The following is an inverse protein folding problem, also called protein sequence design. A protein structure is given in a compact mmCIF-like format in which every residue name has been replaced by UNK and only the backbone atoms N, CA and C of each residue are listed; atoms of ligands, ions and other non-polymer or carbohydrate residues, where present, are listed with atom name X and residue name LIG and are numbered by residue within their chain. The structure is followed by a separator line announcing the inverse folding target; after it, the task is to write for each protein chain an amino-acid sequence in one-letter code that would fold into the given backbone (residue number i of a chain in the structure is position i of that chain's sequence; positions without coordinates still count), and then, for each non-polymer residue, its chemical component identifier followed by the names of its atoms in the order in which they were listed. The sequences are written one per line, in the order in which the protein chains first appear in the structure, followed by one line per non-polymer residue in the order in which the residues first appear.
data_IF_453565472692
#
_entry.id   IF_453565472692
#
_cell.length_a   1.000
_cell.length_b   1.000
_cell.length_c   1.000
_cell.angle_alpha   90.00
_cell.angle_beta   90.00
_cell.angle_gamma   90.00
#
_symmetry.space_group_name_H-M   'P 1'
#
loop_
_entity.id
_entity.type
_entity.pdbx_description
1 polymer ?
#
# COMPACT_ATOMS: atom_id res chain seq x y z
N UNK A 1 7.86 -26.63 11.34
CA UNK A 1 8.13 -25.71 11.06
C UNK A 1 8.39 -25.64 9.75
N UNK A 2 7.64 -24.54 8.57
CA UNK A 2 6.89 -24.53 7.19
C UNK A 2 8.21 -24.07 6.70
N UNK A 3 9.07 -24.72 6.20
CA UNK A 3 10.05 -23.89 5.44
C UNK A 3 10.04 -23.62 4.16
N UNK A 4 9.71 -22.57 3.56
CA UNK A 4 8.99 -22.41 1.94
C UNK A 4 10.47 -22.27 1.29
N UNK A 5 10.91 -22.86 0.38
CA UNK A 5 12.31 -22.80 -0.25
C UNK A 5 11.52 -21.90 -1.87
N UNK A 6 11.80 -20.63 -1.83
CA UNK A 6 11.37 -19.48 -2.61
C UNK A 6 12.77 -20.01 -4.01
N UNK A 7 12.22 -20.55 -5.13
CA UNK A 7 12.89 -20.25 -6.63
C UNK A 7 13.24 -19.29 -7.01
N UNK A 8 14.22 -18.30 -6.76
CA UNK A 8 14.17 -17.01 -7.23
C UNK A 8 13.72 -16.79 -8.74
N UNK A 9 14.67 -18.18 -9.76
CA UNK A 9 14.68 -18.09 -11.15
C UNK A 9 13.63 -17.88 -12.32
N UNK A 10 12.36 -17.17 -11.76
CA UNK A 10 11.31 -16.78 -12.29
C UNK A 10 11.64 -15.49 -12.15
N UNK A 11 11.74 -14.26 -13.10
CA UNK A 11 11.20 -12.85 -13.78
C UNK A 11 12.45 -12.26 -13.95
N UNK A 12 12.85 -12.47 -14.94
CA UNK A 12 13.90 -11.20 -15.65
C UNK A 12 13.69 -10.84 -17.05
N UNK A 13 12.60 -11.36 -17.41
CA UNK A 13 11.81 -10.81 -18.87
C UNK A 13 10.57 -9.48 -18.35
N UNK A 14 10.55 -9.19 -17.43
CA UNK A 14 9.31 -7.96 -17.27
C UNK A 14 9.85 -7.31 -16.38
N UNK A 15 10.86 -7.12 -15.89
CA UNK A 15 11.79 -6.22 -14.84
C UNK A 15 11.91 -4.96 -15.57
N UNK A 16 11.56 -4.37 -16.33
CA UNK A 16 11.80 -3.28 -16.78
C UNK A 16 10.35 -2.41 -16.77
N UNK A 17 9.33 -3.15 -16.97
CA UNK A 17 7.89 -2.68 -16.89
C UNK A 17 7.16 -2.30 -15.10
N UNK A 18 7.87 -2.82 -14.37
CA UNK A 18 7.68 -2.53 -13.47
C UNK A 18 8.55 -2.17 -11.90
N UNK A 19 9.24 -1.48 -12.50
CA UNK A 19 10.34 -0.49 -11.66
C UNK A 19 9.37 0.74 -11.14
N UNK A 20 10.14 0.61 -9.85
CA UNK A 20 9.68 2.12 -9.37
C UNK A 20 10.42 2.85 -9.34
N UNK A 21 10.42 4.53 -9.32
CA UNK A 21 11.24 5.35 -9.22
C UNK A 21 11.87 5.42 -7.52
N UNK A 22 13.25 5.76 -7.49
CA UNK A 22 13.49 5.28 -5.92
C UNK A 22 13.18 6.36 -5.02
N UNK A 23 12.91 8.04 -5.68
CA UNK A 23 11.99 8.34 -4.72
C UNK A 23 10.58 7.92 -4.25
N UNK A 24 9.78 7.28 -4.89
CA UNK A 24 8.40 6.81 -4.69
C UNK A 24 8.54 5.53 -3.90
N UNK A 25 9.71 5.19 -3.49
CA UNK A 25 10.24 4.02 -3.01
C UNK A 25 9.65 4.00 -1.67
N UNK A 26 9.87 5.16 -0.35
CA UNK A 26 9.38 5.22 0.92
C UNK A 26 8.11 5.14 1.22
N UNK A 27 6.89 6.12 -0.05
CA UNK A 27 6.07 6.01 0.07
C UNK A 27 4.81 5.03 -0.47
N UNK A 28 5.62 4.26 -1.13
CA UNK A 28 5.19 2.66 -1.64
C UNK A 28 5.26 1.94 -0.41
N UNK A 29 6.35 1.42 0.33
CA UNK A 29 6.90 0.73 1.52
C UNK A 29 5.58 1.01 2.53
N UNK A 30 5.69 2.03 2.53
CA UNK A 30 4.63 3.12 3.79
C UNK A 30 3.13 2.71 3.45
N UNK A 31 2.83 2.46 2.62
CA UNK A 31 1.21 1.88 1.75
C UNK A 31 1.23 1.13 1.71
N UNK A 32 2.26 0.25 1.09
CA UNK A 32 2.19 -1.45 1.66
C UNK A 32 2.32 -2.06 3.02
N UNK A 33 2.93 -1.34 4.18
CA UNK A 33 2.45 -1.45 5.35
C UNK A 33 1.43 -1.43 6.12
N UNK A 34 0.50 -0.79 5.57
CA UNK A 34 -0.82 -0.24 5.86
C UNK A 34 -2.14 -1.00 4.77
N UNK A 35 -1.74 -1.38 3.51
CA UNK A 35 -2.43 -1.38 2.50
C UNK A 35 -4.00 -2.20 3.02
N UNK A 36 -3.34 -3.00 4.04
CA UNK A 36 -4.97 -3.50 4.36
C UNK A 36 -6.45 -2.90 5.83
N UNK A 37 -5.52 -1.59 6.17
CA UNK A 37 -6.03 -0.96 7.21
C UNK A 37 -7.30 0.17 6.73
N UNK A 38 -8.11 -0.15 5.78
CA UNK A 38 -8.72 0.81 5.13
C UNK A 38 -10.19 0.79 6.20
N UNK A 39 -10.93 1.96 6.19
CA UNK A 39 -11.89 2.47 6.85
C UNK A 39 -13.30 2.24 5.27
N UNK A 40 -13.92 1.88 5.59
CA UNK A 40 -14.96 1.23 5.03
C UNK A 40 -16.83 1.14 5.54
N UNK A 41 -17.41 1.61 4.72
CA UNK A 41 -18.79 1.88 4.78
C UNK A 41 -19.63 0.74 4.40
N UNK A 42 -20.67 0.07 5.05
CA UNK A 42 -21.32 -0.80 4.26
C UNK A 42 -23.00 0.20 3.65
N UNK A 43 -22.98 -0.14 2.02
CA UNK A 43 -23.91 0.39 1.45
C UNK A 43 -25.20 -0.14 1.57
N UNK A 44 -26.27 0.47 1.86
CA UNK A 44 -27.75 -0.22 1.30
C UNK A 44 -27.98 -1.36 0.33
N UNK A 45 -26.91 -1.41 -0.98
CA UNK A 45 -27.21 -2.01 -2.03
C UNK A 45 -26.34 -3.29 -1.53
N UNK A 46 -25.71 -3.47 -0.14
CA UNK A 46 -24.84 -4.45 0.29
C UNK A 46 -23.46 -4.65 -0.10
N UNK A 47 -23.04 -3.19 -1.04
CA UNK A 47 -21.68 -2.57 -1.37
C UNK A 47 -21.06 -1.85 -0.49
N UNK A 48 -19.79 -1.84 -0.71
CA UNK A 48 -18.39 -1.58 0.42
C UNK A 48 -17.95 -0.12 -0.24
N UNK A 49 -18.12 0.99 0.11
CA UNK A 49 -17.43 2.42 -0.18
C UNK A 49 -16.09 2.50 0.72
N UNK A 50 -15.48 2.54 0.16
CA UNK A 50 -14.01 2.65 0.57
C UNK A 50 -13.29 3.78 1.08
N UNK A 51 -13.48 4.27 1.97
CA UNK A 51 -13.49 5.95 2.63
C UNK A 51 -12.07 6.12 2.25
N UNK A 52 -10.80 5.80 2.77
CA UNK A 52 -9.62 5.83 3.26
C UNK A 52 -8.56 4.90 4.34
N UNK A 53 -7.36 5.01 4.14
CA UNK A 53 -6.42 4.61 5.07
C UNK A 53 -7.12 5.37 6.58
N UNK A 54 -7.07 4.21 7.40
CA UNK A 54 -7.06 4.40 9.21
C UNK A 54 -5.44 4.90 9.22
N UNK A 55 -5.60 6.35 9.51
CA UNK A 55 -4.00 7.04 9.63
C UNK A 55 -3.91 6.55 11.15
N UNK A 56 -4.49 6.44 12.18
CA UNK A 56 -4.87 6.26 13.80
C UNK A 56 -3.72 4.69 13.77
N UNK A 57 -4.24 3.61 13.26
CA UNK A 57 -3.37 2.63 12.57
C UNK A 57 -2.29 2.22 12.31
N UNK A 58 -1.55 3.60 11.47
CA UNK A 58 -0.27 3.87 10.60
C UNK A 58 0.74 4.11 11.28
N UNK A 59 1.07 4.43 12.51
CA UNK A 59 2.07 4.84 13.64
C UNK A 59 2.85 3.35 13.98
N UNK A 60 1.91 2.75 14.25
CA UNK A 60 2.43 1.63 15.06
C UNK A 60 2.74 0.39 13.62
N UNK A 61 2.08 0.28 12.19
CA UNK A 61 2.75 -0.22 11.76
C UNK A 61 4.20 0.38 10.66
N UNK A 62 4.04 1.61 10.74
CA UNK A 62 5.88 2.15 10.49
C UNK A 62 7.03 2.34 11.52
N UNK A 63 6.29 2.03 12.60
CA UNK A 63 7.14 1.75 13.37
C UNK A 63 8.22 0.67 14.14
N UNK A 64 7.15 -0.37 13.90
CA UNK A 64 7.44 -2.06 13.55
C UNK A 64 7.85 -2.19 11.79
N UNK A 65 8.09 -1.53 11.12
CA UNK A 65 8.87 -1.91 10.16
C UNK A 65 10.22 -1.01 9.80
N UNK A 66 10.14 0.14 10.98
CA UNK A 66 10.89 1.13 10.92
C UNK A 66 11.41 1.76 9.74
N UNK A 67 10.17 2.59 9.16
CA UNK A 67 9.97 3.17 8.12
C UNK A 67 9.86 4.77 9.14
N UNK A 68 10.57 5.62 8.51
CA UNK A 68 10.33 6.60 8.81
C UNK A 68 10.29 7.87 7.35
N UNK A 69 9.21 8.33 7.49
CA UNK A 69 8.25 9.12 6.40
C UNK A 69 8.29 10.73 6.75
N UNK A 70 9.50 11.22 5.84
CA UNK A 70 9.81 12.79 5.42
C UNK A 70 8.26 13.47 4.92
N UNK A 71 8.00 14.49 5.22
CA UNK A 71 6.45 15.15 4.72
C UNK A 71 5.95 15.09 3.34
N UNK A 72 7.45 15.28 2.09
CA UNK A 72 7.24 14.36 0.74
C UNK A 72 6.94 12.86 0.43
N UNK A 73 7.63 12.25 1.34
CA UNK A 73 7.02 10.68 1.68
C UNK A 73 5.64 10.27 1.98
N UNK A 74 5.01 11.43 2.87
CA UNK A 74 3.73 11.60 2.95
C UNK A 74 2.69 11.65 2.45
N UNK A 75 2.91 13.05 1.66
CA UNK A 75 2.20 12.82 -0.07
C UNK A 75 2.37 12.06 -0.73
N UNK A 76 3.23 11.60 -1.32
CA UNK A 76 3.31 10.15 -2.29
C UNK A 76 2.40 9.06 -1.59
N UNK A 77 2.40 9.00 -0.52
CA UNK A 77 1.35 7.29 0.30
C UNK A 77 0.08 8.12 -0.19
N UNK A 78 -0.30 9.65 0.12
CA UNK A 78 -1.88 10.09 -0.05
C UNK A 78 -2.12 9.78 -1.58
N UNK A 79 -0.78 10.26 -2.32
CA UNK A 79 -1.23 9.97 -4.02
C UNK A 79 -1.74 8.45 -4.17
N UNK A 80 -0.69 7.78 -3.53
CA UNK A 80 -1.07 5.99 -3.62
C UNK A 80 -1.93 5.74 -3.14
N UNK A 81 -2.55 6.28 -2.35
CA UNK A 81 -3.84 6.08 -1.74
C UNK A 81 -5.21 6.42 -2.20
N UNK A 82 -4.93 7.79 -2.41
CA UNK A 82 -5.93 8.32 -3.45
C UNK A 82 -6.48 7.31 -4.68
N UNK A 83 -5.13 7.03 -5.40
CA UNK A 83 -5.24 5.96 -6.81
C UNK A 83 -5.76 4.51 -6.77
N UNK A 84 -5.90 4.28 -5.22
CA UNK A 84 -5.91 2.92 -4.60
C UNK A 84 -7.33 2.85 -3.95
N UNK A 85 -7.90 3.81 -3.47
CA UNK A 85 -9.74 4.38 -3.12
C UNK A 85 -10.03 4.70 -4.70
N UNK A 86 -9.68 5.39 -5.46
CA UNK A 86 -10.27 5.81 -6.46
C UNK A 86 -10.45 3.66 -7.54
N UNK A 87 -9.60 3.11 -7.58
CA UNK A 87 -9.80 1.95 -7.98
C UNK A 87 -10.56 1.09 -7.40
N UNK A 88 -10.70 0.90 -6.22
CA UNK A 88 -11.73 0.34 -5.03
C UNK A 88 -13.61 0.57 -5.01
N UNK A 89 -13.39 1.97 -5.59
CA UNK A 89 -14.41 2.79 -5.98
C UNK A 89 -15.11 2.34 -7.03
N UNK A 90 -14.23 2.55 -7.79
CA UNK A 90 -14.93 2.21 -9.55
C UNK A 90 -15.88 1.16 -9.50
N UNK A 91 -17.42 0.93 -10.34
CA UNK A 91 -18.14 0.20 -10.39
C UNK A 91 -18.26 0.00 -12.02
#
# INVERSE_FOLDING_TARGET
MFGLRLNTAASAKDQDKAAIWGCNRPALLAFLAIQTQWRVLAQADGSRFWVGLDYAAAEPAFRLEGLTLTPTDWVGLRIIEDAARTALNER
#
